data_IF_866908094094
#
_entry.id   IF_866908094094
#
_cell.length_a   1.000
_cell.length_b   1.000
_cell.length_c   1.000
_cell.angle_alpha   90.00
_cell.angle_beta   90.00
_cell.angle_gamma   90.00
#
_symmetry.space_group_name_H-M   'P 1'
#
loop_
_entity.id
_entity.type
_entity.pdbx_description
1 polymer ?
#
# COMPACT_ATOMS: atom_id res chain seq x y z
N UNK A 1 32.50 -6.67 -4.10
CA UNK A 1 31.90 -7.94 -3.29
C UNK A 1 30.29 -8.12 -3.39
N UNK A 2 29.98 -9.00 -3.95
CA UNK A 2 28.86 -9.04 -4.63
C UNK A 2 28.05 -9.84 -3.11
N UNK A 3 26.67 -9.01 -2.62
CA UNK A 3 25.39 -9.32 -2.54
C UNK A 3 24.42 -8.26 -2.93
N UNK A 4 23.53 -9.28 -4.01
CA UNK A 4 22.60 -10.11 -2.87
C UNK A 4 21.43 -10.91 -4.32
N UNK A 5 22.59 -11.72 -4.52
CA UNK A 5 21.44 -13.11 -5.14
C UNK A 5 20.68 -13.85 -3.96
N UNK A 6 19.83 -12.92 -3.51
CA UNK A 6 18.64 -13.88 -2.39
C UNK A 6 17.43 -14.20 -2.86
N UNK A 7 17.82 -15.50 -3.51
CA UNK A 7 16.11 -15.86 -3.44
C UNK A 7 15.10 -15.58 -2.58
N UNK A 8 14.10 -14.59 -2.85
CA UNK A 8 13.49 -14.34 -1.84
C UNK A 8 12.28 -15.61 -1.68
N UNK A 9 12.60 -15.84 0.17
CA UNK A 9 12.15 -17.09 0.92
C UNK A 9 10.53 -16.87 0.41
N UNK A 10 9.81 -18.42 -0.01
CA UNK A 10 9.15 -17.97 -0.01
C UNK A 10 8.05 -18.44 0.83
N UNK A 11 7.65 -16.99 1.88
CA UNK A 11 7.33 -17.46 3.45
C UNK A 11 5.83 -18.33 3.32
N UNK A 12 6.04 -19.20 3.19
CA UNK A 12 4.94 -20.56 3.57
C UNK A 12 3.82 -20.36 4.39
N UNK A 13 4.32 -19.28 5.26
CA UNK A 13 3.41 -19.33 6.81
C UNK A 13 2.15 -18.49 6.02
N UNK A 14 0.50 -18.49 6.64
CA UNK A 14 -0.44 -17.36 6.00
C UNK A 14 -0.30 -16.27 6.97
N UNK A 15 0.32 -15.24 6.04
CA UNK A 15 0.37 -13.74 6.33
C UNK A 15 -1.31 -13.11 6.65
N UNK A 16 -1.30 -13.17 8.38
CA UNK A 16 -2.29 -12.41 8.64
C UNK A 16 -2.12 -11.56 9.41
N UNK A 17 -3.06 -10.59 9.21
CA UNK A 17 -3.21 -9.19 9.90
C UNK A 17 -3.62 -8.54 10.89
N UNK A 18 -3.00 -8.94 12.26
CA UNK A 18 -3.75 -8.40 13.90
C UNK A 18 -3.61 -7.23 14.41
N UNK A 19 -4.14 -6.84 15.22
CA UNK A 19 -4.27 -5.30 15.95
C UNK A 19 -2.85 -6.00 17.39
N UNK A 20 -2.63 -4.25 17.16
CA UNK A 20 -1.00 -5.24 17.90
C UNK A 20 0.20 -5.70 16.69
N UNK A 21 -0.30 -6.19 15.82
CA UNK A 21 1.18 -6.43 14.89
C UNK A 21 2.05 -5.39 14.89
N UNK A 22 3.38 -5.30 15.15
CA UNK A 22 4.27 -4.51 15.15
C UNK A 22 5.61 -4.65 14.22
N UNK A 23 6.10 -3.25 13.60
CA UNK A 23 7.05 -3.45 12.41
C UNK A 23 8.29 -2.49 13.22
N UNK A 24 9.31 -2.67 12.66
CA UNK A 24 10.29 -1.75 13.05
C UNK A 24 10.83 -0.27 12.00
N UNK A 25 10.08 -0.39 11.21
CA UNK A 25 9.44 0.75 9.77
C UNK A 25 8.45 1.06 9.17
N UNK A 26 8.30 2.18 9.09
CA UNK A 26 7.10 2.55 8.09
C UNK A 26 7.25 1.47 6.52
N UNK A 27 8.54 1.64 5.82
CA UNK A 27 8.70 1.03 4.65
C UNK A 27 8.14 -0.56 5.48
N UNK A 28 8.75 -1.55 6.10
CA UNK A 28 8.34 -3.09 6.27
C UNK A 28 6.97 -2.76 6.23
N UNK A 29 6.33 -2.39 7.26
CA UNK A 29 4.84 -1.92 7.03
C UNK A 29 3.93 -1.81 6.06
N UNK A 30 4.54 -0.73 5.12
CA UNK A 30 3.57 -0.66 4.09
C UNK A 30 3.79 -2.14 2.67
N UNK A 31 5.13 -2.84 2.79
CA UNK A 31 5.56 -3.71 1.95
C UNK A 31 4.76 -5.11 2.61
N UNK A 32 5.01 -5.11 4.14
CA UNK A 32 4.24 -6.32 4.66
C UNK A 32 2.47 -6.15 4.07
N UNK A 33 1.89 -5.15 4.77
CA UNK A 33 -0.02 -4.49 4.16
C UNK A 33 0.34 -5.28 2.56
N UNK A 34 0.96 -4.22 2.14
CA UNK A 34 0.92 -4.60 0.40
C UNK A 34 0.82 -6.19 0.11
N UNK A 35 1.56 -6.99 0.99
CA UNK A 35 2.17 -8.20 0.22
C UNK A 35 0.29 -9.16 0.75
N UNK A 36 0.35 -8.50 1.94
CA UNK A 36 -1.35 -9.50 2.54
C UNK A 36 -2.24 -9.06 1.54
N UNK A 37 -2.31 -8.09 0.93
CA UNK A 37 -3.82 -7.94 0.26
C UNK A 37 -2.97 -8.72 -1.07
N UNK A 38 -2.08 -8.98 -1.53
CA UNK A 38 -1.47 -9.46 -2.82
C UNK A 38 -1.78 -10.89 -2.72
N UNK A 39 -1.45 -11.45 -1.53
CA UNK A 39 -2.05 -13.49 -1.43
C UNK A 39 -3.20 -13.31 -1.12
N UNK A 40 -3.99 -12.09 -0.77
CA UNK A 40 -5.94 -12.12 -0.68
C UNK A 40 -6.41 -11.40 -1.69
N UNK A 41 -5.67 -11.61 -2.92
CA UNK A 41 -6.20 -11.07 -3.87
C UNK A 41 -6.90 -9.78 -4.20
N UNK A 42 -6.17 -8.62 -3.49
CA UNK A 42 -6.33 -7.04 -3.62
C UNK A 42 -5.27 -6.44 -3.56
N UNK A 43 -5.53 -5.04 -4.69
CA UNK A 43 -4.51 -4.21 -4.28
C UNK A 43 -4.84 -3.27 -3.26
N UNK A 44 -3.73 -2.70 -2.52
CA UNK A 44 -3.80 -1.92 -1.18
C UNK A 44 -3.23 -0.46 -1.38
N UNK A 45 -3.90 0.82 -1.48
CA UNK A 45 -3.52 1.93 -1.62
C UNK A 45 -3.08 2.68 -0.21
N UNK A 46 -2.32 3.98 -0.39
CA UNK A 46 -2.23 4.28 1.14
C UNK A 46 -3.14 5.54 0.74
N UNK A 47 -4.02 5.81 1.64
CA UNK A 47 -4.63 6.31 1.92
C UNK A 47 -4.54 8.19 2.89
N UNK A 48 -4.32 8.00 3.76
CA UNK A 48 -3.89 8.93 4.92
C UNK A 48 -2.37 9.09 5.32
N UNK A 49 -1.91 9.99 5.34
CA UNK A 49 -0.76 10.13 6.39
C UNK A 49 -1.05 11.74 7.35
N UNK A 50 -1.08 11.23 8.71
CA UNK A 50 -0.48 12.08 9.64
C UNK A 50 0.58 12.36 10.16
N UNK A 51 1.11 13.63 10.51
CA UNK A 51 2.22 13.82 10.86
C UNK A 51 2.29 14.41 12.65
N UNK A 52 3.39 14.23 13.32
CA UNK A 52 4.05 14.46 14.02
C UNK A 52 3.79 16.50 14.13
N UNK A 53 2.85 17.17 14.86
CA UNK A 53 3.48 18.45 15.33
C UNK A 53 4.90 18.49 15.90
N UNK A 54 5.39 19.54 15.19
CA UNK A 54 6.66 19.43 15.86
C UNK A 54 7.79 19.05 16.05
N UNK A 55 7.65 18.01 15.62
CA UNK A 55 8.89 16.75 15.44
C UNK A 55 9.61 16.71 13.66
N UNK A 56 10.77 16.95 13.51
CA UNK A 56 11.72 16.88 11.83
C UNK A 56 12.39 15.75 12.00
N UNK A 57 12.59 15.16 11.16
CA UNK A 57 13.79 14.34 11.07
C UNK A 57 15.19 15.03 10.63
N UNK A 58 15.96 14.14 10.78
CA UNK A 58 17.11 14.69 10.70
C UNK A 58 17.68 15.63 9.18
N UNK A 59 16.66 15.15 8.49
CA UNK A 59 16.38 15.89 6.88
C UNK A 59 16.07 17.07 6.79
N UNK A 60 14.80 17.55 7.84
CA UNK A 60 14.19 18.29 7.65
C UNK A 60 12.83 18.02 7.30
N UNK A 61 12.34 16.71 6.92
CA UNK A 61 10.79 16.37 6.88
C UNK A 61 10.14 16.21 8.38
N UNK A 62 9.01 16.36 8.09
CA UNK A 62 8.11 16.06 9.19
C UNK A 62 8.07 14.32 9.98
N UNK A 63 7.97 14.09 10.78
CA UNK A 63 7.84 12.82 11.43
C UNK A 63 6.63 12.63 11.10
N UNK A 64 6.64 10.77 10.71
CA UNK A 64 5.28 10.41 10.16
C UNK A 64 4.61 9.51 11.94
N UNK A 65 3.42 9.81 11.71
CA UNK A 65 2.69 9.71 13.36
C UNK A 65 1.61 8.41 12.78
N UNK A 66 0.49 8.34 11.94
CA UNK A 66 0.19 7.95 11.32
C UNK A 66 -0.17 7.37 9.99
N UNK A 67 -0.20 6.22 9.37
CA UNK A 67 -1.09 5.78 8.02
C UNK A 67 -2.17 5.03 8.10
N UNK A 68 -3.03 5.18 7.16
CA UNK A 68 -4.15 4.79 7.03
C UNK A 68 -3.81 4.26 5.15
N UNK A 69 -4.30 2.38 5.08
CA UNK A 69 -3.90 2.08 3.82
C UNK A 69 -5.56 1.50 3.81
N UNK A 70 -6.22 1.46 2.21
CA UNK A 70 -7.07 1.03 1.97
C UNK A 70 -7.43 0.02 0.79
N UNK A 71 -8.64 -0.63 0.62
CA UNK A 71 -8.55 -1.08 -0.58
C UNK A 71 -8.37 -0.38 -2.33
N UNK A 72 -7.75 -0.74 -3.03
CA UNK A 72 -7.91 0.51 -4.58
C UNK A 72 -9.49 0.54 -4.75
N UNK A 73 -10.30 -0.45 -4.42
CA UNK A 73 -12.26 0.30 -4.09
C UNK A 73 -12.94 0.71 -3.50
N UNK A 74 -12.07 1.38 -2.16
CA UNK A 74 -12.37 2.12 -0.89
C UNK A 74 -13.13 3.22 -0.94
N UNK A 75 -14.16 3.05 -0.48
CA UNK A 75 -15.31 4.65 -0.54
C UNK A 75 -16.17 4.74 -1.59
N UNK A 76 -16.94 5.74 -1.94
CA UNK A 76 -17.86 6.18 -2.55
C UNK A 76 -17.13 7.22 -3.89
N UNK A 77 -17.37 6.90 -4.89
CA UNK A 77 -16.96 7.77 -6.03
C UNK A 77 -17.66 9.20 -5.54
N UNK A 78 -17.31 10.16 -5.73
CA UNK A 78 -17.93 11.90 -5.60
C UNK A 78 -17.54 12.32 -6.98
N UNK A 79 -18.03 12.43 -7.64
CA UNK A 79 -17.93 13.05 -9.22
C UNK A 79 -17.84 14.62 -8.94
N UNK A 80 -16.77 15.32 -9.50
CA UNK A 80 -15.81 16.25 -9.25
C UNK A 80 -16.00 16.55 -10.68
N UNK A 81 -16.61 16.34 -11.56
CA UNK A 81 -16.55 16.77 -13.17
C UNK A 81 -17.61 18.07 -13.36
N UNK A 82 -17.00 19.09 -13.75
CA UNK A 82 -17.42 20.14 -14.68
C UNK A 82 -17.67 19.99 -15.84
N UNK A 83 -16.69 19.15 -16.38
CA UNK A 83 -16.98 19.41 -18.35
C UNK A 83 -18.73 18.36 -18.77
N UNK A 84 -19.03 18.60 -19.94
CA UNK A 84 -19.97 18.02 -20.45
C UNK A 84 -20.05 16.44 -20.40
N UNK A 85 -21.20 16.06 -20.87
CA UNK A 85 -20.86 14.54 -20.87
C UNK A 85 -20.28 14.03 -21.97
N UNK A 86 -20.43 14.86 -23.22
CA UNK A 86 -19.78 14.30 -24.43
C UNK A 86 -18.17 14.40 -24.01
N UNK A 87 -17.64 15.14 -23.97
CA UNK A 87 -16.32 15.68 -23.52
C UNK A 87 -15.46 14.25 -22.66
N UNK A 88 -16.13 13.93 -21.47
CA UNK A 88 -15.87 12.54 -20.67
C UNK A 88 -15.75 11.65 -21.24
N UNK A 89 -14.44 10.72 -20.70
CA UNK A 89 -13.98 9.71 -21.34
C UNK A 89 -14.98 8.48 -20.68
N UNK A 90 -15.11 7.83 -21.02
CA UNK A 90 -16.19 6.63 -20.99
C UNK A 90 -15.78 5.25 -19.91
N UNK A 91 -14.48 6.25 -18.66
CA UNK A 91 -14.02 4.79 -18.01
C UNK A 91 -15.10 5.29 -16.84
N UNK A 92 -15.03 4.61 -16.06
CA UNK A 92 -15.73 4.21 -14.78
C UNK A 92 -15.07 4.09 -13.65
N UNK A 93 -15.00 4.95 -12.63
CA UNK A 93 -14.56 4.99 -11.06
C UNK A 93 -14.48 3.60 -10.57
N UNK A 94 -12.83 2.88 -10.04
CA UNK A 94 -13.23 1.67 -9.40
C UNK A 94 -13.49 1.55 -7.75
N UNK A 95 -14.24 2.61 -7.36
CA UNK A 95 -14.61 2.78 -6.05
C UNK A 95 -16.27 2.14 -6.03
N UNK A 96 -16.16 1.06 -5.25
CA UNK A 96 -17.38 0.88 -4.94
C UNK A 96 -18.34 0.91 -3.57
N UNK A 97 -17.28 1.60 -2.90
CA UNK A 97 -17.65 1.77 -1.39
C UNK A 97 -17.04 0.82 -0.29
N UNK A 98 -16.14 0.29 -0.93
CA UNK A 98 -14.97 -0.96 -0.25
C UNK A 98 -14.81 -0.14 1.40
N UNK A 99 -14.91 -1.01 1.93
CA UNK A 99 -14.61 -0.33 3.86
C UNK A 99 -13.33 -1.14 4.47
N UNK A 100 -12.72 -2.26 3.47
CA UNK A 100 -11.47 -2.66 4.00
C UNK A 100 -10.16 -1.58 3.70
N UNK A 101 -9.89 -1.54 5.77
CA UNK A 101 -8.51 -0.63 5.93
C UNK A 101 -7.91 -0.66 7.08
N UNK A 102 -6.85 -0.31 7.17
CA UNK A 102 -5.97 -0.68 8.43
C UNK A 102 -5.43 0.92 8.71
N UNK A 103 -5.58 1.23 10.05
CA UNK A 103 -5.03 2.17 10.69
C UNK A 103 -3.32 1.74 11.29
N UNK A 104 -2.35 2.34 11.29
CA UNK A 104 -1.45 2.24 11.76
C UNK A 104 -0.72 3.40 12.39
N UNK A 105 -0.19 3.27 13.37
CA UNK A 105 0.33 4.42 14.67
C UNK A 105 1.90 4.69 14.96
N UNK A 106 2.83 5.10 14.73
CA UNK A 106 4.29 4.86 15.66
C UNK A 106 3.98 6.35 16.77
N UNK A 107 3.23 6.07 18.08
CA UNK A 107 3.81 6.76 19.30
C UNK A 107 4.88 7.60 19.36
N UNK A 108 5.05 8.65 19.94
CA UNK A 108 6.38 9.28 19.92
C UNK A 108 7.41 8.80 20.63
N UNK A 109 7.03 7.79 21.78
CA UNK A 109 8.32 7.63 22.48
C UNK A 109 8.45 5.78 22.34
N UNK A 110 8.02 5.15 21.13
CA UNK A 110 7.96 3.99 20.44
C UNK A 110 9.05 3.83 19.20
N UNK A 111 9.69 3.23 19.10
CA UNK A 111 10.91 2.89 17.94
C UNK A 111 9.78 2.07 16.83
N UNK A 112 8.99 1.64 17.01
CA UNK A 112 7.89 0.43 16.44
C UNK A 112 6.72 1.19 15.54
N UNK A 113 6.47 0.72 14.40
CA UNK A 113 5.54 1.26 14.11
C UNK A 113 4.17 -0.31 14.71
N UNK A 114 3.17 0.05 14.75
CA UNK A 114 1.67 -0.84 15.32
C UNK A 114 0.49 -0.44 14.18
N UNK A 115 -0.27 -1.88 14.22
CA UNK A 115 -1.75 -2.11 13.86
C UNK A 115 -2.06 -1.33 14.94
N UNK A 116 -3.15 -0.23 14.47
CA UNK A 116 -4.33 0.23 15.88
C UNK A 116 -5.65 -0.33 15.49
N UNK A 117 -6.13 -1.13 13.94
CA UNK A 117 -7.43 -1.00 13.92
C UNK A 117 -7.35 -1.70 12.50
N UNK A 118 -8.57 -2.36 11.84
CA UNK A 118 -8.42 -3.27 11.10
C UNK A 118 -10.34 -3.13 10.73
N UNK A 119 -10.27 -2.90 9.51
CA UNK A 119 -11.90 -3.38 9.11
C UNK A 119 -11.63 -4.43 7.94
N UNK A 120 -12.04 -5.45 8.24
CA UNK A 120 -11.93 -6.59 7.59
C UNK A 120 -12.83 -6.92 6.14
N UNK A 121 -14.02 -5.87 6.32
CA UNK A 121 -14.65 -6.56 5.22
C UNK A 121 -14.30 -5.75 3.96
N UNK A 122 -15.02 -6.68 2.84
CA UNK A 122 -14.48 -6.64 1.36
C UNK A 122 -16.36 -6.56 0.88
N UNK A 123 -16.63 -5.53 -0.35
CA UNK A 123 -17.83 -5.55 -1.08
C UNK A 123 -17.93 -5.88 -2.02
N UNK A 124 -16.84 -6.48 -2.88
CA UNK A 124 -16.75 -7.22 -4.08
C UNK A 124 -15.98 -8.05 -3.98
N UNK A 125 -15.50 -9.09 -5.16
CA UNK A 125 -15.05 -10.58 -4.94
C UNK A 125 -13.54 -9.77 -4.71
N UNK A 126 -13.04 -11.13 -4.35
CA UNK A 126 -11.39 -10.96 -4.16
C UNK A 126 -10.72 -11.92 -4.84
N UNK A 127 -10.16 -11.39 -6.02
CA UNK A 127 -9.47 -11.92 -7.52
C UNK A 127 -8.33 -12.84 -6.62
N UNK A 128 -7.53 -13.69 -6.40
CA UNK A 128 -6.46 -14.17 -6.42
C UNK A 128 -5.14 -14.36 -7.01
N UNK A 129 -6.12 -14.07 -8.51
CA UNK A 129 -5.21 -14.18 -9.42
C UNK A 129 -4.75 -12.56 -10.00
N UNK A 130 -5.39 -11.41 -8.95
CA UNK A 130 -5.28 -10.15 -9.90
C UNK A 130 -3.63 -10.08 -9.28
N UNK A 131 -3.14 -10.82 -8.31
CA UNK A 131 -0.90 -10.85 -8.44
C UNK A 131 -0.72 -10.53 -9.97
N UNK A 132 -1.69 -11.15 -10.53
CA UNK A 132 -0.95 -11.22 -12.62
C UNK A 132 -1.27 -10.02 -12.75
N UNK A 133 -2.80 -9.45 -12.97
CA UNK A 133 -3.20 -8.44 -13.48
C UNK A 133 -3.12 -6.96 -13.26
N UNK A 134 -2.99 -7.16 -11.58
CA UNK A 134 -3.37 -5.18 -10.73
C UNK A 134 -1.97 -4.67 -11.26
N UNK A 135 -1.97 -3.72 -11.75
CA UNK A 135 -1.31 -2.40 -11.68
C UNK A 135 -0.04 -2.65 -11.27
N UNK A 136 -0.59 -2.74 -9.91
CA UNK A 136 0.04 -2.24 -8.65
C UNK A 136 1.22 -3.02 -8.24
N UNK A 137 0.83 -4.37 -8.73
CA UNK A 137 2.07 -5.98 -8.95
C UNK A 137 3.06 -6.27 -9.98
N UNK A 138 2.66 -5.22 -11.17
CA UNK A 138 3.49 -5.38 -12.11
C UNK A 138 5.09 -4.75 -11.68
N UNK A 139 5.96 -5.08 -11.78
CA UNK A 139 7.51 -4.70 -11.77
C UNK A 139 8.16 -5.08 -12.35
N UNK A 140 9.06 -4.19 -13.12
CA UNK A 140 9.85 -5.06 -14.38
C UNK A 140 10.59 -5.47 -13.13
N UNK A 141 11.35 -6.82 -14.25
CA UNK A 141 12.45 -7.50 -13.23
C UNK A 141 13.36 -6.96 -13.07
N UNK A 142 14.31 -7.49 -12.37
CA UNK A 142 15.46 -6.66 -11.89
C UNK A 142 16.73 -6.98 -13.01
N UNK A 143 17.17 -7.66 -13.57
CA UNK A 143 17.75 -7.16 -15.28
C UNK A 143 17.54 -6.12 -16.10
N UNK A 144 15.85 -6.12 -16.37
CA UNK A 144 15.59 -5.03 -17.12
C UNK A 144 15.60 -3.92 -16.41
N UNK A 145 15.46 -3.72 -15.01
CA UNK A 145 15.48 -2.41 -14.30
C UNK A 145 16.82 -2.07 -14.22
N UNK A 146 17.62 -2.60 -14.12
CA UNK A 146 19.65 -2.77 -14.48
C UNK A 146 19.65 -1.95 -16.32
N UNK A 147 19.17 -2.41 -16.99
CA UNK A 147 18.87 -1.82 -18.44
C UNK A 147 18.38 -0.71 -18.31
N UNK A 148 17.66 -0.36 -18.19
CA UNK A 148 16.85 1.26 -18.04
C UNK A 148 17.97 2.09 -17.32
N UNK A 149 18.20 1.46 -16.20
CA UNK A 149 19.15 2.36 -14.91
C UNK A 149 20.66 3.05 -16.19
N UNK A 150 21.06 2.07 -16.92
CA UNK A 150 22.06 2.03 -17.41
C UNK A 150 22.07 3.20 -18.93
N UNK A 151 20.48 2.62 -19.27
CA UNK A 151 20.22 3.59 -20.63
C UNK A 151 19.54 4.89 -20.44
N UNK A 152 19.96 5.64 -19.32
CA UNK A 152 19.28 7.04 -18.79
C UNK A 152 20.66 7.57 -18.65
N UNK A 153 21.51 8.40 -19.59
CA UNK A 153 22.87 8.66 -19.97
C UNK A 153 22.18 10.56 -20.08
#
# INVERSE_FOLDING_TARGET
>A
MSLFGSEIPTITEPLELSIGCRFDTWIVAENTIKEYGKRKGFAINRHRVEYSENQITNLGDRVVKKRTYVCEYFGKYKPNKMKSIEQQHNKGSKKTDCKWHVNLSKPKNTDFVHITFIHPDHNHELLVDNAIFAAAFRRFDISIMKEIEHAVV
#
